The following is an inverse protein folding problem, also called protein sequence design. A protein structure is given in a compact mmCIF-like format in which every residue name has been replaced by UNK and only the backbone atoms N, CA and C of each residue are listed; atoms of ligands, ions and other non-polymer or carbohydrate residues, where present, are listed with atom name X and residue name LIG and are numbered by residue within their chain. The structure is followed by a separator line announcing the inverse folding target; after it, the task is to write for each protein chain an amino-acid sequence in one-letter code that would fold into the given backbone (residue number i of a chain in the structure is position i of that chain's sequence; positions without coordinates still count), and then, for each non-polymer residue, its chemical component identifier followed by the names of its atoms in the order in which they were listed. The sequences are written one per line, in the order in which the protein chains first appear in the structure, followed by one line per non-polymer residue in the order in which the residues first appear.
data_IF_042333131239
#
_entry.id   IF_042333131239
#
_cell.length_a   1.000
_cell.length_b   1.000
_cell.length_c   1.000
_cell.angle_alpha   90.00
_cell.angle_beta   90.00
_cell.angle_gamma   90.00
#
_symmetry.space_group_name_H-M   'P 1'
#
loop_
_entity.id
_entity.type
_entity.pdbx_description
1 polymer ?
#
# COMPACT_ATOMS: atom_id res chain seq x y z
N UNK A 1 8.54 7.91 -4.88
CA UNK A 1 6.83 7.78 -4.58
C UNK A 1 6.11 6.82 -3.88
N UNK A 2 5.28 6.58 -3.90
CA UNK A 2 4.42 5.63 -3.14
C UNK A 2 3.04 5.31 -3.93
N UNK A 3 3.49 5.56 -5.14
CA UNK A 3 1.91 4.73 -5.97
C UNK A 3 1.91 3.39 -6.19
N UNK A 4 0.73 2.76 -6.27
CA UNK A 4 0.66 1.48 -6.60
C UNK A 4 -0.77 1.55 -7.38
N UNK A 5 -0.85 0.22 -7.73
CA UNK A 5 -1.82 0.03 -8.91
C UNK A 5 -2.60 -1.50 -8.41
N UNK A 6 -3.94 -1.32 -8.33
CA UNK A 6 -4.28 -2.48 -8.33
C UNK A 6 -5.34 -2.83 -9.30
N UNK A 7 -5.17 -4.23 -10.54
CA UNK A 7 -6.01 -4.30 -11.58
C UNK A 7 -7.48 -4.82 -11.06
N UNK A 8 -8.16 -4.50 -11.49
CA UNK A 8 -9.66 -4.80 -11.78
C UNK A 8 -9.78 -6.13 -12.33
N UNK A 9 -9.35 -6.36 -13.90
CA UNK A 9 -9.51 -7.22 -14.83
C UNK A 9 -7.94 -7.55 -15.24
N UNK A 10 -7.78 -8.49 -15.80
CA UNK A 10 -6.48 -8.99 -16.39
C UNK A 10 -5.87 -7.95 -17.62
N UNK A 11 -4.88 -7.20 -17.44
CA UNK A 11 -3.85 -6.02 -18.22
C UNK A 11 -2.61 -6.61 -18.64
N UNK A 12 -2.75 -7.73 -19.76
CA UNK A 12 -1.41 -8.43 -20.27
C UNK A 12 -0.51 -7.10 -21.03
N UNK A 13 -1.00 -6.08 -21.70
CA UNK A 13 -0.02 -4.71 -21.65
C UNK A 13 0.84 -4.36 -20.92
N UNK A 14 0.18 -4.47 -19.65
CA UNK A 14 1.95 -3.99 -18.59
C UNK A 14 2.47 -4.90 -17.97
N UNK A 15 2.37 -5.88 -18.61
CA UNK A 15 3.41 -7.37 -18.45
C UNK A 15 4.84 -6.61 -18.69
N UNK A 16 5.97 -6.69 -17.51
CA UNK A 16 7.12 -6.80 -17.71
C UNK A 16 7.45 -4.74 -17.94
N UNK A 17 6.45 -4.08 -17.73
CA UNK A 17 6.36 -2.73 -17.71
C UNK A 17 6.09 -2.14 -16.18
N UNK A 18 5.47 -2.98 -15.47
CA UNK A 18 5.29 -2.86 -14.01
C UNK A 18 5.92 -3.55 -13.07
N UNK A 19 6.31 -3.63 -12.18
CA UNK A 19 6.74 -4.44 -11.23
C UNK A 19 5.34 -4.92 -10.04
N UNK A 20 4.88 -6.24 -10.71
CA UNK A 20 4.02 -6.99 -9.49
C UNK A 20 4.46 -7.49 -8.09
N UNK A 21 4.15 -6.84 -7.16
CA UNK A 21 4.27 -7.81 -5.79
C UNK A 21 3.68 -7.82 -5.05
N UNK A 22 2.74 -7.87 -5.47
CA UNK A 22 1.34 -9.13 -4.96
C UNK A 22 0.10 -9.21 -5.82
N UNK A 23 -0.99 -10.14 -5.08
CA UNK A 23 -2.06 -10.33 -5.98
C UNK A 23 -3.34 -10.40 -4.84
N UNK A 24 -4.05 -10.25 -5.43
CA UNK A 24 -5.87 -9.96 -4.73
C UNK A 24 -5.84 -11.49 -4.47
N UNK A 25 -6.18 -11.97 -3.40
CA UNK A 25 -6.28 -13.25 -2.50
C UNK A 25 -7.56 -14.12 -2.63
N UNK A 26 -8.35 -13.60 -3.07
CA UNK A 26 -9.54 -14.65 -3.37
C UNK A 26 -10.64 -14.08 -4.00
N UNK A 27 -11.75 -14.44 -4.80
CA UNK A 27 -13.01 -13.98 -5.31
C UNK A 27 -13.82 -13.10 -4.17
N UNK A 28 -13.97 -12.91 -2.71
CA UNK A 28 -14.44 -12.57 -1.97
C UNK A 28 -13.65 -10.89 -1.83
N UNK A 29 -12.82 -10.68 -1.99
CA UNK A 29 -11.68 -9.83 -1.76
C UNK A 29 -11.76 -9.10 -3.21
N UNK A 30 -11.48 -9.86 -4.49
CA UNK A 30 -12.07 -9.41 -6.07
C UNK A 30 -13.27 -8.42 -5.56
N UNK A 31 -14.21 -8.82 -5.24
CA UNK A 31 -15.62 -8.22 -5.14
C UNK A 31 -15.32 -6.59 -4.93
N UNK A 32 -14.66 -6.54 -3.55
CA UNK A 32 -14.34 -5.25 -2.82
C UNK A 32 -13.65 -4.23 -4.04
N UNK A 33 -12.56 -4.83 -4.92
CA UNK A 33 -11.86 -4.27 -5.69
C UNK A 33 -12.60 -3.99 -6.98
N UNK A 34 -13.69 -4.63 -7.14
CA UNK A 34 -14.46 -4.15 -8.09
C UNK A 34 -15.04 -3.21 -7.98
N UNK A 35 -15.80 -2.91 -6.39
CA UNK A 35 -16.71 -1.70 -6.18
C UNK A 35 -16.13 -0.78 -6.09
N UNK A 36 -14.65 -0.49 -5.63
CA UNK A 36 -13.89 1.01 -5.80
C UNK A 36 -14.39 1.77 -6.71
N UNK A 37 -14.31 3.12 -6.68
CA UNK A 37 -14.82 4.17 -7.65
C UNK A 37 -13.54 5.47 -7.51
N UNK A 38 -13.71 5.74 -8.78
CA UNK A 38 -12.87 7.35 -8.71
C UNK A 38 -13.09 8.05 -7.92
N UNK A 39 -12.47 8.52 -6.79
CA UNK A 39 -12.94 9.70 -5.85
C UNK A 39 -12.12 9.07 -4.28
N UNK A 40 -12.89 7.55 -4.13
CA UNK A 40 -12.37 7.01 -3.34
C UNK A 40 -11.40 6.87 -2.90
N UNK A 41 -11.30 7.09 -1.11
CA UNK A 41 -10.27 7.44 -0.28
C UNK A 41 -9.71 6.09 0.53
N UNK A 42 -8.37 6.06 0.10
CA UNK A 42 -7.48 5.21 1.32
C UNK A 42 -7.84 6.04 2.32
N UNK A 43 -8.04 4.95 3.39
CA UNK A 43 -8.11 5.38 4.74
C UNK A 43 -7.24 5.26 5.77
N UNK A 44 -7.03 4.01 5.61
CA UNK A 44 -5.84 3.26 6.04
C UNK A 44 -4.89 1.82 5.49
N UNK A 45 -4.01 1.49 6.05
CA UNK A 45 -3.34 0.39 4.63
C UNK A 45 -2.82 -0.39 6.29
N UNK A 46 -3.25 -1.73 6.47
CA UNK A 46 -2.18 -2.41 7.42
C UNK A 46 -1.78 -3.54 6.97
N UNK A 47 -0.70 -3.76 7.03
CA UNK A 47 0.00 -5.00 6.67
C UNK A 47 0.16 -6.16 7.96
N UNK A 48 -0.68 -7.00 7.79
CA UNK A 48 -0.94 -8.28 8.19
C UNK A 48 0.28 -9.59 7.73
N UNK A 49 0.52 -10.09 9.31
CA UNK A 49 1.56 -10.91 9.60
C UNK A 49 2.69 -10.63 10.54
N UNK A 50 3.75 -11.62 10.27
CA UNK A 50 4.89 -11.40 11.14
C UNK A 50 5.88 -10.62 10.17
N UNK A 51 6.02 -9.67 10.87
CA UNK A 51 6.77 -8.19 10.52
C UNK A 51 7.97 -7.74 11.13
N UNK A 52 7.94 -8.28 12.20
CA UNK A 52 9.20 -7.98 13.34
C UNK A 52 10.53 -7.79 12.86
N UNK A 53 11.24 -8.55 12.49
CA UNK A 53 12.66 -8.76 12.22
C UNK A 53 12.45 -7.94 10.89
N UNK A 54 11.85 -7.39 10.24
CA UNK A 54 11.83 -6.47 9.15
C UNK A 54 11.71 -4.98 9.55
N UNK A 55 10.82 -4.52 10.96
CA UNK A 55 10.64 -3.76 10.97
C UNK A 55 12.06 -3.56 11.98
N UNK A 56 12.59 -4.26 12.84
CA UNK A 56 13.68 -4.17 13.62
C UNK A 56 15.00 -3.91 12.78
N UNK A 57 15.22 -4.61 11.64
CA UNK A 57 16.48 -4.12 10.54
C UNK A 57 16.07 -3.16 9.97
N UNK A 58 14.58 -2.19 9.76
CA UNK A 58 14.72 -1.16 8.99
C UNK A 58 14.52 -0.22 10.27
N UNK A 59 14.13 0.07 11.41
CA UNK A 59 13.95 0.72 12.32
C UNK A 59 14.74 1.90 12.26
N UNK A 60 15.62 2.03 11.57
CA UNK A 60 16.55 3.70 11.77
C UNK A 60 15.84 4.48 10.44
N UNK A 61 15.51 4.03 9.38
CA UNK A 61 15.00 4.36 8.25
C UNK A 61 13.32 4.94 8.64
N UNK A 62 12.78 3.54 9.06
CA UNK A 62 11.14 4.32 9.82
C UNK A 62 11.30 5.28 10.38
N UNK A 63 12.29 5.40 11.56
CA UNK A 63 12.35 6.33 12.15
C UNK A 63 12.90 7.71 11.43
N UNK A 64 13.47 7.70 10.48
CA UNK A 64 13.68 9.11 9.70
C UNK A 64 12.74 9.61 8.80
N UNK A 65 11.99 8.43 8.13
CA UNK A 65 10.78 8.48 7.60
C UNK A 65 10.13 9.30 8.41
N UNK A 66 8.96 8.87 9.46
CA UNK A 66 8.64 9.51 10.39
C UNK A 66 8.91 10.95 11.02
N UNK A 67 9.98 10.87 11.13
CA UNK A 67 10.40 12.40 11.12
C UNK A 67 10.30 13.12 10.49
N UNK A 68 10.61 12.68 9.09
CA UNK A 68 10.08 13.69 7.73
C UNK A 68 8.74 13.58 7.73
N UNK A 69 8.06 13.02 8.12
CA UNK A 69 6.14 12.57 7.62
C UNK A 69 5.58 13.86 8.87
N UNK A 70 5.91 13.71 10.03
CA UNK A 70 5.99 14.69 10.94
C UNK A 70 6.05 15.82 10.55
N UNK A 71 7.00 16.78 9.82
CA UNK A 71 7.74 17.49 9.35
C UNK A 71 6.98 18.43 8.59
N UNK A 72 6.75 17.65 7.30
CA UNK A 72 5.95 18.08 5.97
C UNK A 72 4.23 17.76 6.35
N UNK A 73 3.63 16.80 7.20
CA UNK A 73 2.33 16.68 7.25
C UNK A 73 1.88 16.54 8.50
N UNK A 74 2.27 17.94 9.02
CA UNK A 74 1.73 18.06 10.82
C UNK A 74 0.32 17.14 11.09
N UNK A 75 -0.84 17.62 10.38
CA UNK A 75 -2.09 17.38 10.06
C UNK A 75 -1.84 15.39 10.11
N UNK A 76 -1.18 14.91 9.58
CA UNK A 76 -1.67 13.05 9.41
C UNK A 76 -1.42 12.35 10.04
N UNK A 77 -2.58 12.61 11.25
CA UNK A 77 -2.91 12.25 12.29
C UNK A 77 -2.39 10.50 11.93
N UNK A 78 -1.96 9.98 13.28
CA UNK A 78 -1.69 8.58 13.38
C UNK A 78 -3.18 7.61 13.68
N UNK A 79 -3.95 7.22 13.02
CA UNK A 79 -5.36 6.66 13.65
C UNK A 79 -4.89 5.22 14.08
#
# INVERSE_FOLDING_TARGET
GSQFFITHVPTPWLDGKHTVFGAVVGGDDQKVVNAIAQGDRIERIEIAGDTATLFEEMAAEVAEWNRTLDRQFPGLKAV
#
